data_IF_512711393215
#
_entry.id   IF_512711393215
#
_cell.length_a   1.000
_cell.length_b   1.000
_cell.length_c   1.000
_cell.angle_alpha   90.00
_cell.angle_beta   90.00
_cell.angle_gamma   90.00
#
_symmetry.space_group_name_H-M   'P 1'
#
loop_
_entity.id
_entity.type
_entity.pdbx_description
1 polymer ?
#
# COMPACT_ATOMS: atom_id res chain seq x y z
N UNK A 1 -0.74 -1.25 -15.23
CA UNK A 1 -0.85 -0.72 -16.87
C UNK A 1 -0.52 -2.02 -17.63
N UNK A 2 -1.34 -2.50 -18.52
CA UNK A 2 -0.90 -3.91 -19.19
C UNK A 2 -2.21 -4.95 -19.07
N UNK A 3 -3.52 -4.56 -19.86
CA UNK A 3 -4.00 -5.30 -20.38
C UNK A 3 -4.17 -6.03 -21.40
N UNK A 4 -4.46 -7.07 -22.05
CA UNK A 4 -4.20 -8.09 -23.05
C UNK A 4 -4.39 -7.03 -24.75
N UNK A 5 -4.29 -5.90 -24.54
CA UNK A 5 -4.75 -5.26 -25.76
C UNK A 5 -3.18 -4.79 -26.13
N UNK A 6 -2.68 -4.60 -27.95
CA UNK A 6 -2.16 -3.88 -28.58
C UNK A 6 -1.83 -2.66 -27.77
N UNK A 7 -0.70 -2.17 -27.45
CA UNK A 7 -0.06 -0.64 -26.93
C UNK A 7 -0.54 0.17 -28.21
N UNK A 8 -1.31 1.72 -27.59
CA UNK A 8 -1.60 2.92 -28.36
C UNK A 8 -0.29 3.98 -28.22
N UNK A 9 -0.25 4.71 -29.13
CA UNK A 9 0.86 5.77 -29.15
C UNK A 9 0.81 6.51 -27.60
N UNK A 10 -0.44 6.53 -26.86
CA UNK A 10 -1.20 6.74 -25.56
C UNK A 10 -0.40 6.46 -24.51
N UNK A 11 -0.33 4.89 -24.47
CA UNK A 11 0.44 4.02 -24.04
C UNK A 11 2.08 4.44 -23.81
N UNK A 12 2.63 4.52 -24.71
CA UNK A 12 3.92 4.49 -25.03
C UNK A 12 3.80 5.67 -24.31
N UNK A 13 3.12 7.01 -24.61
CA UNK A 13 3.79 8.52 -23.79
C UNK A 13 3.37 8.22 -22.59
N UNK A 14 2.55 7.65 -22.16
CA UNK A 14 1.69 7.15 -20.24
C UNK A 14 2.94 6.79 -19.58
N UNK A 15 3.63 5.56 -20.41
CA UNK A 15 5.13 4.55 -20.11
C UNK A 15 6.08 5.62 -19.72
N UNK A 16 6.13 6.59 -21.01
CA UNK A 16 7.37 7.48 -21.52
C UNK A 16 7.55 8.70 -19.98
N UNK A 17 6.45 8.93 -19.82
CA UNK A 17 5.65 10.54 -18.71
C UNK A 17 6.36 9.68 -17.59
N UNK A 18 5.89 8.45 -17.14
CA UNK A 18 6.00 7.59 -15.83
C UNK A 18 7.22 7.78 -15.62
N UNK A 19 7.99 7.07 -16.81
CA UNK A 19 9.55 6.67 -16.49
C UNK A 19 10.50 8.05 -16.35
N UNK A 20 10.33 9.36 -16.76
CA UNK A 20 10.71 10.47 -16.44
C UNK A 20 9.97 11.10 -15.20
N UNK A 21 9.11 11.01 -15.07
CA UNK A 21 8.73 11.34 -13.89
C UNK A 21 9.34 10.16 -12.73
N UNK A 22 9.87 8.65 -12.47
CA UNK A 22 10.64 7.83 -11.47
C UNK A 22 11.85 8.66 -11.12
N UNK A 23 12.38 8.94 -12.36
CA UNK A 23 13.80 9.63 -12.64
C UNK A 23 13.52 10.96 -12.05
N UNK A 24 13.04 11.45 -12.03
CA UNK A 24 12.86 12.83 -10.65
C UNK A 24 12.75 12.39 -9.30
N UNK A 25 12.54 11.35 -9.03
CA UNK A 25 12.20 11.08 -7.39
C UNK A 25 13.77 10.49 -7.28
N UNK A 26 13.80 10.46 -5.58
CA UNK A 26 15.13 9.97 -4.97
C UNK A 26 14.63 8.29 -4.88
N UNK A 27 15.69 7.63 -5.29
CA UNK A 27 15.50 6.04 -5.48
C UNK A 27 15.34 5.69 -4.04
N UNK A 28 15.79 6.53 -2.69
CA UNK A 28 15.71 5.96 -1.09
C UNK A 28 14.31 6.05 -0.71
N UNK A 29 13.75 7.46 -0.99
CA UNK A 29 12.48 7.86 -0.21
C UNK A 29 11.43 8.12 -0.84
N UNK A 30 11.47 8.16 -2.16
CA UNK A 30 10.67 8.13 -3.39
C UNK A 30 9.96 9.56 -3.33
N UNK A 31 10.64 10.95 -2.84
CA UNK A 31 10.38 12.30 -2.97
C UNK A 31 11.11 12.83 -3.80
N UNK A 32 10.53 13.75 -4.49
CA UNK A 32 10.97 14.48 -5.90
C UNK A 32 12.89 14.75 -5.53
N UNK A 33 13.48 14.95 -6.23
CA UNK A 33 15.28 15.59 -6.00
C UNK A 33 15.06 16.58 -5.33
N UNK A 34 14.25 17.43 -6.45
CA UNK A 34 14.39 19.31 -5.47
C UNK A 34 14.07 19.13 -3.75
N UNK A 35 13.15 18.37 -3.15
CA UNK A 35 13.28 18.53 -1.85
C UNK A 35 14.17 17.62 -1.16
N UNK A 36 14.99 16.41 -1.67
CA UNK A 36 15.88 15.43 -1.47
C UNK A 36 16.89 16.80 -0.69
N UNK A 37 17.13 17.39 -2.21
CA UNK A 37 18.42 18.42 -2.33
C UNK A 37 19.21 19.03 -1.48
N UNK A 38 18.44 19.65 -0.79
CA UNK A 38 18.94 20.91 0.66
C UNK A 38 17.75 21.22 1.75
N UNK A 39 18.20 20.52 2.70
CA UNK A 39 17.87 20.59 3.96
C UNK A 39 18.00 19.96 5.70
N UNK A 40 17.90 20.74 6.77
CA UNK A 40 18.05 20.29 7.97
C UNK A 40 16.47 19.16 7.67
N UNK A 41 16.95 18.07 7.80
CA UNK A 41 15.64 17.28 7.62
C UNK A 41 15.61 16.16 9.27
N UNK A 42 14.44 16.43 9.87
CA UNK A 42 14.15 15.43 11.16
C UNK A 42 13.18 13.86 10.79
N UNK A 43 13.81 13.17 11.81
CA UNK A 43 13.18 11.65 11.57
C UNK A 43 11.81 11.48 11.90
N UNK A 44 10.74 11.34 11.24
CA UNK A 44 9.43 10.64 11.71
C UNK A 44 8.82 9.57 11.54
N UNK A 45 8.63 9.18 12.80
CA UNK A 45 8.49 7.39 12.62
C UNK A 45 6.71 7.37 12.89
N UNK A 46 6.62 6.59 11.32
CA UNK A 46 5.15 6.34 11.32
C UNK A 46 4.90 4.50 11.61
N UNK A 47 3.73 4.51 12.54
CA UNK A 47 3.09 2.86 12.59
C UNK A 47 2.32 2.56 11.52
N UNK A 48 2.93 1.32 11.49
CA UNK A 48 2.63 0.43 9.74
C UNK A 48 1.33 -0.43 10.90
N UNK A 49 0.21 0.16 10.86
CA UNK A 49 -0.98 -0.32 11.65
C UNK A 49 -1.20 -1.63 11.29
N UNK A 50 -1.15 -2.02 10.42
CA UNK A 50 -1.36 -3.81 9.80
C UNK A 50 0.15 -4.47 10.25
N UNK A 51 1.13 -4.29 10.24
CA UNK A 51 2.06 -5.27 10.73
C UNK A 51 1.83 -4.78 12.65
N UNK A 52 1.89 -3.53 13.05
CA UNK A 52 1.29 -3.44 14.66
C UNK A 52 0.32 -4.37 14.82
N UNK A 53 -0.53 -4.75 13.94
CA UNK A 53 -1.92 -5.69 14.76
C UNK A 53 -1.42 -7.02 14.66
N UNK A 54 -0.55 -7.68 13.33
CA UNK A 54 -0.06 -8.68 13.85
C UNK A 54 0.76 -8.85 14.98
N UNK A 55 2.03 -7.60 15.08
CA UNK A 55 2.56 -7.69 16.01
C UNK A 55 2.05 -7.61 17.33
N UNK A 56 1.50 -7.41 18.01
CA UNK A 56 0.36 -7.06 18.90
C UNK A 56 -0.60 -8.97 19.14
N UNK A 57 -0.81 -9.22 18.31
CA UNK A 57 -1.64 -10.78 18.00
C UNK A 57 -0.50 -11.64 18.49
N UNK A 58 0.65 -11.28 18.04
CA UNK A 58 2.19 -12.16 18.57
C UNK A 58 2.45 -12.26 20.13
N UNK A 59 2.14 -10.67 20.31
CA UNK A 59 2.59 -10.46 21.57
C UNK A 59 1.37 -11.14 22.44
N UNK A 60 0.20 -11.41 22.41
CA UNK A 60 -0.94 -11.61 23.08
C UNK A 60 -1.15 -13.25 22.62
N UNK A 61 -0.57 -13.97 21.86
CA UNK A 61 -1.02 -15.25 21.75
C UNK A 61 0.37 -15.64 21.79
N UNK A 62 0.22 -17.23 21.78
CA UNK A 62 1.52 -18.54 21.67
C UNK A 62 1.82 -18.36 19.97
N UNK A 63 3.53 -18.66 19.82
CA UNK A 63 3.34 -18.78 18.24
C UNK A 63 2.08 -19.66 17.37
N UNK A 64 1.72 -19.11 16.00
CA UNK A 64 0.85 -19.85 15.10
C UNK A 64 1.75 -21.33 14.86
N UNK A 65 0.68 -22.09 14.92
CA UNK A 65 1.42 -23.76 14.06
C UNK A 65 2.08 -23.22 12.75
N UNK A 66 3.47 -24.40 13.33
CA UNK A 66 3.86 -24.48 11.54
C UNK A 66 3.46 -24.59 10.46
N UNK A 67 2.96 -23.78 9.20
CA UNK A 67 2.77 -23.75 8.46
C UNK A 67 1.18 -22.65 8.25
N UNK A 68 1.44 -21.96 9.48
CA UNK A 68 -0.35 -20.51 9.59
C UNK A 68 1.11 -19.23 9.00
N UNK A 69 -0.23 -18.42 8.13
CA UNK A 69 0.39 -17.58 7.94
C UNK A 69 -0.34 -16.14 8.69
N UNK A 70 -0.23 -15.41 8.97
CA UNK A 70 -0.89 -14.17 10.08
C UNK A 70 -1.08 -12.90 8.60
N UNK A 71 -2.23 -12.45 8.41
CA UNK A 71 -2.64 -11.11 7.49
C UNK A 71 -3.60 -10.76 8.40
N UNK A 72 -3.50 -9.13 8.75
CA UNK A 72 -3.59 -8.07 9.16
C UNK A 72 -5.31 -7.65 8.15
N UNK A 73 -6.61 -7.73 8.33
CA UNK A 73 -7.54 -7.59 7.82
C UNK A 73 -7.95 -6.75 8.33
N UNK A 74 -9.10 -5.03 7.63
CA UNK A 74 -9.44 -4.06 8.70
C UNK A 74 -11.06 -4.69 9.66
N UNK A 75 -10.51 -4.08 10.56
CA UNK A 75 -11.70 -4.51 11.35
C UNK A 75 -13.28 -4.09 11.16
N UNK A 76 -14.39 -4.71 11.65
CA UNK A 76 -15.70 -4.18 11.39
C UNK A 76 -16.04 -2.97 11.94
N UNK A 77 -15.24 -2.37 12.75
CA UNK A 77 -15.54 -0.91 13.13
C UNK A 77 -15.04 0.00 12.26
N UNK A 78 -14.22 -0.50 10.88
CA UNK A 78 -13.42 0.14 10.05
C UNK A 78 -14.03 0.08 8.34
N UNK A 79 -14.85 -1.23 8.46
CA UNK A 79 -16.04 -1.35 7.09
C UNK A 79 -16.43 0.04 6.36
N UNK A 80 -16.94 1.23 7.57
CA UNK A 80 -17.67 2.56 7.15
C UNK A 80 -15.99 3.81 6.66
N UNK A 81 -14.59 3.37 7.35
CA UNK A 81 -13.58 3.93 6.57
C UNK A 81 -13.81 4.89 5.58
N UNK A 82 -13.16 5.95 5.30
CA UNK A 82 -12.90 6.43 4.06
C UNK A 82 -11.96 5.43 3.02
N UNK A 83 -11.27 4.87 3.89
CA UNK A 83 -10.23 3.98 3.06
C UNK A 83 -10.79 2.72 2.24
N UNK A 84 -11.70 2.20 3.19
CA UNK A 84 -12.75 1.24 2.53
C UNK A 84 -12.94 1.01 1.48
N UNK A 85 -14.20 2.49 1.59
CA UNK A 85 -15.03 2.53 0.46
C UNK A 85 -14.06 3.20 -1.10
N UNK A 86 -13.02 3.54 -0.76
CA UNK A 86 -12.05 3.75 -1.35
C UNK A 86 -11.27 2.67 -2.67
N UNK A 87 -11.20 1.41 -2.02
CA UNK A 87 -10.89 0.64 -2.26
C UNK A 87 -11.69 0.04 -3.59
N UNK A 88 -10.46 -0.74 -4.53
CA UNK A 88 -11.04 -1.34 -5.60
C UNK A 88 -12.33 -2.26 -5.74
N UNK A 89 -13.26 -2.25 -6.29
CA UNK A 89 -14.48 -3.33 -6.51
C UNK A 89 -14.21 -4.49 -6.15
N UNK A 90 -13.69 -5.00 -6.70
CA UNK A 90 -13.05 -6.46 -6.86
C UNK A 90 -12.44 -6.59 -5.37
N UNK A 91 -11.92 -5.66 -4.49
CA UNK A 91 -11.01 -5.73 -3.46
C UNK A 91 -12.64 -6.08 -2.45
N UNK A 92 -12.96 -5.05 -2.62
CA UNK A 92 -14.28 -4.68 -1.17
C UNK A 92 -15.17 -5.89 -1.96
N UNK A 93 -15.81 -6.66 -2.31
CA UNK A 93 -16.20 -8.23 -2.92
C UNK A 93 -15.60 -8.96 -2.10
N UNK A 94 -14.42 -9.43 -2.01
CA UNK A 94 -14.03 -10.22 -1.63
C UNK A 94 -13.15 -10.17 -0.05
N UNK A 95 -13.44 -8.61 0.60
CA UNK A 95 -12.77 -8.73 1.82
C UNK A 95 -13.82 -7.45 2.74
N UNK A 96 -14.18 -6.57 1.86
CA UNK A 96 -15.07 -5.98 1.91
C UNK A 96 -16.95 -6.25 3.02
N UNK A 97 -17.42 -7.27 3.10
CA UNK A 97 -18.39 -8.04 3.83
C UNK A 97 -17.83 -8.88 4.99
N UNK A 98 -18.57 -8.37 6.33
CA UNK A 98 -18.69 -9.05 7.29
C UNK A 98 -19.64 -10.70 7.11
N UNK A 99 -18.95 -11.86 7.34
CA UNK A 99 -20.26 -13.08 7.39
C UNK A 99 -20.79 -12.46 8.51
N UNK A 100 -22.27 -12.85 8.74
CA UNK A 100 -22.44 -12.71 10.04
C UNK A 100 -22.12 -14.08 10.92
#
# INVERSE_FOLDING_TARGET
MGGDGTWTDRDHLLTHAHTLYQRMLCPDCGRTLTECGSGAYNVQTRICEPSAAIQRWRKENKDPAPGIVLFAVPSEAAADSPTVASAPAWWREKYGTPTE
#
